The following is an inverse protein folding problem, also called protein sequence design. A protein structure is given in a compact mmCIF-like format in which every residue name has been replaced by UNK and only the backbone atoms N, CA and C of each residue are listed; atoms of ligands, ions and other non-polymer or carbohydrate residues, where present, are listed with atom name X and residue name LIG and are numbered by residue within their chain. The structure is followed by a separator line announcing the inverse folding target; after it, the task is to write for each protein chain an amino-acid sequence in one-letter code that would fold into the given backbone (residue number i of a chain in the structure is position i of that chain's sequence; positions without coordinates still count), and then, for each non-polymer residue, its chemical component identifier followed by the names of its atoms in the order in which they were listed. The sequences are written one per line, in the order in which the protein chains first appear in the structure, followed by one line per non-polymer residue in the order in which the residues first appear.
data_IF_565432636910
#
_entry.id   IF_565432636910
#
_cell.length_a   1.000
_cell.length_b   1.000
_cell.length_c   1.000
_cell.angle_alpha   90.00
_cell.angle_beta   90.00
_cell.angle_gamma   90.00
#
_symmetry.space_group_name_H-M   'P 1'
#
loop_
_entity.id
_entity.type
_entity.pdbx_description
1 polymer ?
#
# COMPACT_ATOMS: atom_id res chain seq x y z
N UNK A 1 -15.27 -11.61 22.03
CA UNK A 1 -14.84 -10.33 22.79
C UNK A 1 -14.16 -9.82 21.88
N UNK A 2 -13.85 -8.34 21.02
CA UNK A 2 -13.13 -7.74 20.41
C UNK A 2 -11.80 -7.32 21.15
N UNK A 3 -10.69 -7.85 20.95
CA UNK A 3 -9.52 -6.95 21.92
C UNK A 3 -9.30 -6.08 20.67
N UNK A 4 -9.27 -4.72 21.25
CA UNK A 4 -8.55 -2.97 20.54
C UNK A 4 -7.31 -3.04 20.56
N UNK A 5 -6.66 -4.00 21.72
CA UNK A 5 -4.92 -3.71 21.71
C UNK A 5 -4.62 -4.30 20.44
N UNK A 6 -5.21 -5.75 20.28
CA UNK A 6 -4.70 -6.40 19.16
C UNK A 6 -4.96 -5.78 17.65
N UNK A 7 -6.13 -5.10 17.38
CA UNK A 7 -6.18 -4.46 16.53
C UNK A 7 -5.35 -2.87 16.06
N UNK A 8 -5.64 -2.48 16.92
CA UNK A 8 -4.18 -1.14 17.24
C UNK A 8 -2.87 -1.22 16.66
N UNK A 9 -2.35 -3.21 17.25
CA UNK A 9 -1.26 -3.69 16.76
C UNK A 9 -1.20 -3.90 15.50
N UNK A 10 -2.28 -4.49 15.03
CA UNK A 10 -2.40 -5.00 13.66
C UNK A 10 -2.17 -3.58 12.31
N UNK A 11 -2.79 -2.87 12.55
CA UNK A 11 -3.23 -1.78 12.17
C UNK A 11 -1.43 -1.29 11.95
N UNK A 12 -0.42 -0.47 12.63
CA UNK A 12 0.83 -0.58 13.10
C UNK A 12 1.69 -1.59 12.00
N UNK A 13 1.23 -3.02 12.46
CA UNK A 13 1.96 -3.52 11.16
C UNK A 13 1.43 -3.19 9.84
N UNK A 14 0.19 -2.97 9.84
CA UNK A 14 0.11 -2.47 8.14
C UNK A 14 0.78 -1.35 7.68
N UNK A 15 0.43 -0.26 8.56
CA UNK A 15 1.15 0.88 7.94
C UNK A 15 2.66 0.92 7.98
N UNK A 16 3.67 -0.10 8.59
CA UNK A 16 4.77 -0.61 8.40
C UNK A 16 5.09 -1.41 7.46
N UNK A 17 4.25 -1.98 6.86
CA UNK A 17 4.07 -2.61 5.96
C UNK A 17 4.16 -1.86 4.58
N UNK A 18 3.02 -1.46 4.55
CA UNK A 18 2.71 -0.46 3.75
C UNK A 18 4.22 0.65 3.24
N UNK A 19 4.52 1.02 4.05
CA UNK A 19 5.55 2.04 4.01
C UNK A 19 6.97 1.37 3.54
N UNK A 20 6.94 -0.01 3.91
CA UNK A 20 8.21 -1.19 3.52
C UNK A 20 7.98 -1.77 2.46
N UNK A 21 6.67 -1.33 2.07
CA UNK A 21 6.34 -1.92 0.38
C UNK A 21 6.64 -0.96 -0.41
N UNK A 22 6.05 0.47 0.11
CA UNK A 22 6.61 1.56 -1.28
C UNK A 22 7.91 1.79 -1.20
N UNK A 23 8.71 1.48 0.07
CA UNK A 23 10.06 2.19 -0.38
C UNK A 23 10.83 1.02 -1.12
N UNK A 24 10.71 -0.34 -1.04
CA UNK A 24 10.94 -1.68 -1.26
C UNK A 24 11.00 -1.20 -2.96
N UNK A 25 9.33 -1.18 -3.24
CA UNK A 25 9.10 -0.50 -4.72
C UNK A 25 10.27 0.31 -5.63
N UNK A 26 9.84 1.60 -4.58
CA UNK A 26 10.53 2.73 -4.90
C UNK A 26 12.63 2.62 -5.53
N UNK A 27 13.13 1.82 -4.30
CA UNK A 27 14.11 1.58 -4.54
C UNK A 27 14.37 0.56 -5.69
N UNK A 28 13.50 -0.93 -5.94
CA UNK A 28 13.64 -1.49 -7.01
C UNK A 28 13.72 -0.98 -8.54
N UNK A 29 12.71 -0.07 -8.24
CA UNK A 29 12.78 1.03 -9.68
C UNK A 29 13.36 1.37 -9.71
N UNK A 30 14.36 2.57 -9.03
CA UNK A 30 15.67 3.37 -8.81
C UNK A 30 16.91 2.70 -9.28
N UNK A 31 16.66 1.45 -9.01
CA UNK A 31 17.87 -0.06 -9.42
C UNK A 31 17.67 -0.38 -10.75
N UNK A 32 16.66 -0.04 -10.99
CA UNK A 32 16.17 -1.03 -12.35
C UNK A 32 16.57 0.59 -13.39
N UNK A 33 16.61 1.83 -12.96
CA UNK A 33 16.78 2.68 -13.44
C UNK A 33 17.99 2.60 -14.37
N UNK A 34 19.11 2.22 -13.88
CA UNK A 34 20.57 1.93 -13.68
C UNK A 34 20.96 0.99 -15.03
N UNK A 35 19.83 0.41 -15.79
CA UNK A 35 19.69 -1.15 -16.15
C UNK A 35 18.69 -0.59 -17.90
N UNK A 36 17.24 0.61 -17.80
CA UNK A 36 16.59 0.33 -18.01
C UNK A 36 16.03 1.88 -18.45
N UNK A 37 15.24 1.85 -19.03
CA UNK A 37 14.65 3.27 -19.54
C UNK A 37 12.90 2.93 -18.25
N UNK A 38 12.78 4.22 -17.72
CA UNK A 38 11.46 4.49 -16.40
C UNK A 38 10.67 3.46 -16.62
N UNK A 39 9.66 2.85 -18.34
CA UNK A 39 8.54 2.35 -17.95
C UNK A 39 9.24 0.98 -18.02
N UNK A 40 10.40 0.92 -18.65
CA UNK A 40 10.53 -0.64 -19.00
C UNK A 40 10.93 -1.06 -17.35
N UNK A 41 11.67 -0.41 -16.44
CA UNK A 41 12.11 -0.66 -15.03
C UNK A 41 10.84 -0.78 -14.53
N UNK A 42 10.08 -0.37 -14.39
CA UNK A 42 8.30 0.39 -14.14
C UNK A 42 7.90 -1.10 -14.32
N UNK A 43 7.59 -1.77 -15.75
CA UNK A 43 7.52 -2.62 -16.09
C UNK A 43 7.63 -4.01 -15.33
N UNK A 44 8.86 -4.17 -15.42
CA UNK A 44 9.60 -5.23 -14.70
C UNK A 44 9.22 -5.17 -13.37
N UNK A 45 9.15 -4.56 -12.72
CA UNK A 45 9.18 -4.29 -10.98
C UNK A 45 8.04 -4.69 -10.60
N UNK A 46 6.93 -3.97 -10.54
CA UNK A 46 5.89 -4.08 -10.52
C UNK A 46 4.87 -5.44 -10.51
N UNK A 47 5.20 -6.35 -11.55
CA UNK A 47 4.56 -7.58 -11.77
C UNK A 47 4.80 -8.57 -10.90
N UNK A 48 6.24 -8.35 -10.21
CA UNK A 48 6.74 -9.71 -9.73
C UNK A 48 6.35 -9.05 -7.62
N UNK A 49 6.18 -7.92 -7.85
CA UNK A 49 6.02 -7.62 -6.36
C UNK A 49 4.97 -7.44 -6.05
N UNK A 50 3.69 -7.44 -7.09
CA UNK A 50 2.10 -7.39 -6.77
C UNK A 50 1.70 -9.00 -6.47
N UNK A 51 2.41 -9.57 -7.17
CA UNK A 51 2.19 -11.16 -7.14
C UNK A 51 2.90 -11.82 -5.93
N UNK A 52 4.25 -11.78 -5.42
CA UNK A 52 4.56 -11.62 -4.31
C UNK A 52 3.24 -10.88 -3.50
N UNK A 53 2.88 -10.00 -3.23
CA UNK A 53 1.80 -9.57 -2.14
C UNK A 53 1.03 -10.40 -2.22
N UNK A 54 0.62 -10.69 -3.77
CA UNK A 54 -0.84 -11.71 -3.95
C UNK A 54 -0.74 -13.00 -3.02
N UNK A 55 0.63 -13.96 -3.29
CA UNK A 55 0.59 -14.87 -2.85
C UNK A 55 1.16 -14.80 -1.05
N UNK A 56 1.87 -13.95 -0.53
CA UNK A 56 1.93 -13.71 1.27
C UNK A 56 0.43 -13.29 1.22
N UNK A 57 -0.62 -12.45 0.71
CA UNK A 57 -2.10 -12.43 1.14
C UNK A 57 -2.94 -13.28 1.18
N UNK A 58 -2.46 -14.19 0.46
CA UNK A 58 -3.59 -15.68 -0.21
C UNK A 58 -2.96 -16.69 1.23
N UNK A 59 -1.22 -16.63 1.10
CA UNK A 59 -1.09 -17.34 1.99
C UNK A 59 -1.18 -17.00 3.69
N UNK A 60 -1.30 -15.80 3.91
CA UNK A 60 -2.07 -15.06 5.48
C UNK A 60 -3.59 -15.57 5.09
N UNK A 61 -4.43 -15.99 3.98
CA UNK A 61 -5.99 -16.23 4.34
C UNK A 61 -5.84 -17.79 5.41
N UNK A 62 -4.82 -18.77 4.14
CA UNK A 62 -4.71 -19.98 4.36
C UNK A 62 -4.08 -20.14 5.69
N UNK A 63 -2.90 -19.56 6.56
CA UNK A 63 -2.70 -19.79 7.34
C UNK A 63 -3.57 -19.25 8.79
N UNK A 64 -4.31 -18.26 8.23
CA UNK A 64 -5.89 -18.27 9.14
C UNK A 64 -7.00 -19.22 9.53
N UNK A 65 -6.72 -19.59 8.18
CA UNK A 65 -8.10 -20.96 8.40
C UNK A 65 -7.80 -22.20 9.41
N UNK A 66 -6.61 -22.20 9.05
CA UNK A 66 -5.63 -23.09 9.92
C UNK A 66 -5.74 -23.37 11.16
N UNK A 67 -5.05 -21.93 11.69
CA UNK A 67 -5.24 -21.94 12.87
C UNK A 67 -6.18 -21.93 14.02
N UNK A 68 -5.79 -22.36 14.73
CA UNK A 68 -6.58 -22.73 16.27
C UNK A 68 -6.81 -21.56 17.24
N UNK A 69 -8.06 -20.79 16.49
CA UNK A 69 -8.61 -19.17 16.46
C UNK A 69 -9.81 -19.38 16.65
N UNK A 70 -10.51 -18.46 17.63
CA UNK A 70 -12.01 -18.47 17.62
C UNK A 70 -12.55 -18.15 15.91
N UNK A 71 -13.36 -18.57 15.46
CA UNK A 71 -14.58 -18.07 14.52
C UNK A 71 -14.33 -16.43 14.36
N UNK A 72 -14.70 -15.73 15.44
CA UNK A 72 -14.77 -14.76 15.33
C UNK A 72 -13.77 -13.44 14.67
N UNK A 73 -12.42 -14.31 15.55
CA UNK A 73 -10.82 -13.98 15.23
C UNK A 73 -10.58 -13.96 14.09
N UNK A 74 -10.75 -15.63 13.46
CA UNK A 74 -10.73 -15.83 11.91
C UNK A 74 -11.58 -14.33 11.23
N UNK A 75 -12.82 -14.44 11.38
CA UNK A 75 -13.20 -13.20 10.15
C UNK A 75 -13.61 -11.97 10.62
N UNK A 76 -12.86 -11.52 11.73
CA UNK A 76 -11.88 -10.23 11.76
C UNK A 76 -11.02 -10.07 10.79
N UNK A 77 -9.91 -11.06 11.32
CA UNK A 77 -8.69 -11.03 10.48
C UNK A 77 -8.90 -10.97 8.76
N UNK A 78 -9.54 -11.64 8.41
CA UNK A 78 -9.99 -11.85 6.95
C UNK A 78 -10.70 -10.74 6.45
N UNK A 79 -11.22 -10.01 7.74
CA UNK A 79 -12.36 -9.14 7.17
C UNK A 79 -11.28 -7.30 7.17
N UNK A 80 -10.25 -7.57 7.69
CA UNK A 80 -9.07 -6.51 7.81
C UNK A 80 -8.44 -6.58 6.89
N UNK A 81 -8.07 -7.99 6.34
CA UNK A 81 -7.10 -8.28 5.07
C UNK A 81 -7.45 -8.18 3.97
N UNK A 82 -8.63 -8.25 3.61
CA UNK A 82 -9.69 -7.73 3.12
C UNK A 82 -9.81 -5.86 2.31
N UNK A 83 -10.22 -5.74 3.62
CA UNK A 83 -9.89 -4.01 3.92
C UNK A 83 -8.38 -3.49 3.10
N UNK A 84 -7.65 -3.95 3.74
CA UNK A 84 -6.30 -3.50 3.38
C UNK A 84 -5.66 -4.16 2.29
N UNK A 85 -6.17 -4.93 1.75
CA UNK A 85 -5.26 -6.04 0.19
C UNK A 85 -5.16 -4.66 -0.43
N UNK A 86 -6.54 -3.81 -1.08
CA UNK A 86 -6.11 -2.82 -2.17
C UNK A 86 -5.18 -1.76 -1.54
N UNK A 87 -5.19 -1.10 -0.40
CA UNK A 87 -4.09 -0.33 -0.04
C UNK A 87 -3.09 -0.76 0.00
N UNK A 88 -2.52 -2.22 0.68
CA UNK A 88 -1.30 -3.00 0.07
C UNK A 88 -0.25 -2.58 -1.28
N UNK A 89 -1.60 -3.24 -2.14
CA UNK A 89 -1.04 -3.49 -3.65
C UNK A 89 -0.91 -2.20 -3.84
N UNK A 90 -1.57 -1.22 -3.54
CA UNK A 90 -1.51 0.31 -4.34
C UNK A 90 0.35 0.83 -3.76
N UNK A 91 0.66 0.85 -2.37
CA UNK A 91 1.66 1.01 -1.74
C UNK A 91 3.22 0.87 -2.61
N UNK A 92 2.82 0.06 -3.66
CA UNK A 92 3.94 0.31 -4.83
C UNK A 92 3.66 0.52 -5.69
N UNK A 93 2.61 0.43 -6.50
CA UNK A 93 2.47 1.56 -7.45
C UNK A 93 2.55 3.01 -7.08
N UNK A 94 1.96 3.64 -5.79
CA UNK A 94 2.27 4.38 -5.59
C UNK A 94 3.93 5.10 -5.72
N UNK A 95 4.91 4.18 -5.31
CA UNK A 95 6.03 4.62 -5.47
C UNK A 95 6.30 4.79 -7.17
N UNK A 96 5.89 3.84 -8.00
CA UNK A 96 6.09 4.28 -9.27
C UNK A 96 5.36 5.17 -9.85
N UNK A 97 4.14 5.54 -9.42
CA UNK A 97 3.62 7.01 -9.73
C UNK A 97 4.33 8.04 -8.96
N UNK A 98 4.80 8.28 -7.83
CA UNK A 98 5.77 9.35 -7.61
C UNK A 98 7.36 9.22 -8.29
N UNK A 99 7.50 8.34 -8.76
CA UNK A 99 9.17 8.19 -9.72
C UNK A 99 8.44 9.08 -10.56
N UNK A 100 7.51 8.45 -11.52
CA UNK A 100 7.44 9.10 -12.70
C UNK A 100 6.50 10.54 -12.82
N UNK A 101 6.27 11.37 -11.60
CA UNK A 101 5.85 12.45 -11.63
C UNK A 101 7.19 13.15 -11.01
N UNK A 102 8.15 12.79 -10.93
CA UNK A 102 9.67 13.25 -10.47
C UNK A 102 10.62 13.01 -11.90
N UNK A 103 10.02 12.26 -12.55
CA UNK A 103 11.20 12.14 -13.54
C UNK A 103 9.96 12.99 -15.08
N UNK A 104 9.13 13.49 -14.55
CA UNK A 104 8.46 14.78 -15.74
C UNK A 104 7.62 13.16 -16.94
N UNK A 105 7.16 12.25 -16.51
CA UNK A 105 6.56 10.89 -17.30
C UNK A 105 5.08 11.04 -16.86
N UNK A 106 4.21 10.53 -17.63
CA UNK A 106 3.34 9.96 -17.53
C UNK A 106 3.25 8.42 -16.82
N UNK A 107 2.64 8.06 -16.03
CA UNK A 107 2.74 6.51 -15.42
C UNK A 107 1.60 5.98 -16.29
N UNK A 108 0.59 6.42 -17.32
CA UNK A 108 -0.40 5.81 -17.86
C UNK A 108 0.53 5.05 -19.00
N UNK A 109 1.78 5.15 -19.45
CA UNK A 109 2.41 5.24 -20.31
C UNK A 109 2.64 3.21 -19.75
N UNK A 110 2.89 2.91 -18.40
CA UNK A 110 3.32 1.63 -18.01
C UNK A 110 2.46 0.39 -18.15
N UNK A 111 2.60 -0.39 -19.04
CA UNK A 111 1.69 -1.77 -19.13
C UNK A 111 1.45 -2.24 -17.84
N UNK A 112 2.43 -1.93 -17.12
CA UNK A 112 1.75 -2.86 -15.43
C UNK A 112 1.14 -1.61 -14.73
N UNK A 113 1.18 -0.36 -14.51
CA UNK A 113 0.23 0.01 -14.06
C UNK A 113 -1.43 -0.18 -14.82
N UNK A 114 -1.25 -0.10 -15.94
CA UNK A 114 -2.96 0.10 -16.76
C UNK A 114 -3.52 -1.67 -16.51
N UNK A 115 -2.41 -2.67 -16.66
CA UNK A 115 -3.19 -4.09 -16.10
C UNK A 115 -3.40 -3.94 -14.76
N UNK A 116 -2.69 -2.97 -13.67
CA UNK A 116 -3.18 -3.03 -12.23
C UNK A 116 -4.81 -2.29 -12.51
N UNK A 117 -4.95 -1.28 -12.68
CA UNK A 117 -6.08 -0.41 -12.89
C UNK A 117 -6.97 -1.29 -13.81
N UNK A 118 -7.06 -1.98 -14.66
CA UNK A 118 -7.92 -3.35 -15.33
C UNK A 118 -8.14 -4.11 -14.26
N UNK A 119 -7.35 -4.60 -13.71
CA UNK A 119 -7.73 -5.63 -12.50
C UNK A 119 -8.57 -5.50 -11.48
N UNK A 120 -8.42 -3.88 -10.94
CA UNK A 120 -9.39 -3.27 -9.95
C UNK A 120 -10.78 -2.85 -10.54
N UNK A 121 -10.69 -2.71 -12.14
CA UNK A 121 -11.82 -2.08 -12.57
C UNK A 121 -12.79 -3.08 -12.76
N UNK A 122 -12.23 -4.27 -13.27
CA UNK A 122 -12.81 -5.22 -13.96
C UNK A 122 -13.78 -6.22 -11.93
N UNK A 123 -13.39 -5.70 -10.75
CA UNK A 123 -13.82 -6.16 -9.56
C UNK A 123 -14.71 -4.98 -9.40
N UNK A 124 -14.29 -3.68 -9.87
CA UNK A 124 -15.43 -2.93 -9.09
C UNK A 124 -16.68 -2.67 -9.64
N UNK A 125 -16.35 -2.73 -11.13
CA UNK A 125 -17.46 -2.45 -12.55
C UNK A 125 -18.70 -3.52 -12.23
N UNK A 126 -18.73 -4.58 -12.21
CA UNK A 126 -19.74 -5.61 -11.92
C UNK A 126 -20.77 -5.04 -10.52
N UNK A 127 -19.59 -4.42 -9.14
CA UNK A 127 -20.24 -3.90 -7.97
C UNK A 127 -21.31 -2.72 -8.81
N UNK A 128 -20.71 -1.80 -9.14
CA UNK A 128 -21.10 -0.42 -9.62
C UNK A 128 -22.55 -0.50 -10.70
N UNK A 129 -22.48 -1.70 -11.45
CA UNK A 129 -23.87 -1.93 -11.85
C UNK A 129 -24.85 -2.48 -11.26
N UNK A 130 -24.42 -3.50 -10.82
CA UNK A 130 -25.38 -3.76 -9.25
C UNK A 130 -25.80 -2.93 -8.16
N UNK A 131 -25.46 -1.83 -8.12
CA UNK A 131 -25.84 -0.55 -7.00
C UNK A 131 -26.50 0.60 -8.05
N UNK A 132 -26.15 0.56 -9.25
CA UNK A 132 -27.02 1.47 -10.28
C UNK A 132 -26.24 3.12 -10.33
N UNK A 133 -24.84 2.65 -10.10
CA UNK A 133 -23.98 3.95 -9.71
C UNK A 133 -22.71 3.37 -10.81
N UNK A 134 -23.11 5.05 -12.39
CA UNK A 134 -22.28 4.96 -13.15
C UNK A 134 -20.70 5.48 -13.05
N UNK A 135 -20.36 5.76 -11.33
CA UNK A 135 -19.33 6.81 -11.27
C UNK A 135 -18.82 6.24 -10.42
N UNK A 136 -19.18 5.13 -9.87
CA UNK A 136 -18.38 4.41 -8.21
C UNK A 136 -17.03 4.39 -8.53
N UNK A 137 -16.44 3.18 -9.66
CA UNK A 137 -15.19 3.27 -9.66
C UNK A 137 -13.99 4.46 -9.44
N UNK A 138 -14.63 5.27 -10.47
CA UNK A 138 -14.12 6.82 -10.21
C UNK A 138 -13.87 7.89 -8.86
N UNK A 139 -15.05 7.27 -8.08
CA UNK A 139 -15.14 7.84 -7.20
C UNK A 139 -14.31 7.22 -6.28
N UNK A 140 -14.39 5.51 -5.92
CA UNK A 140 -13.70 4.74 -5.19
C UNK A 140 -11.84 4.86 -5.57
N UNK A 141 -11.96 5.07 -6.40
CA UNK A 141 -10.40 5.35 -7.31
C UNK A 141 -9.76 6.40 -6.61
N UNK A 142 -10.65 7.70 -6.87
CA UNK A 142 -9.80 8.87 -6.35
C UNK A 142 -10.03 9.16 -4.78
N UNK A 143 -11.04 8.35 -4.12
CA UNK A 143 -10.78 8.41 -2.42
C UNK A 143 -9.95 7.42 -2.05
N UNK A 144 -9.44 6.41 -2.96
CA UNK A 144 -8.44 5.36 -2.70
C UNK A 144 -7.18 5.84 -2.94
N UNK A 145 -6.75 6.41 -3.60
CA UNK A 145 -5.06 7.29 -4.15
C UNK A 145 -4.98 8.83 -3.06
N UNK A 146 -6.52 9.31 -2.70
CA UNK A 146 -6.43 10.32 -1.65
C UNK A 146 -6.03 9.34 -0.72
N UNK A 147 -6.75 8.38 -0.29
CA UNK A 147 -6.37 7.63 1.32
C UNK A 147 -5.27 7.31 1.42
N UNK A 148 -4.71 6.80 0.85
CA UNK A 148 -3.39 6.00 0.66
C UNK A 148 -2.16 6.58 0.41
N UNK A 149 -2.01 8.16 -0.05
CA UNK A 149 -1.35 9.04 -0.31
C UNK A 149 -1.24 9.97 1.07
N UNK A 150 -2.60 10.09 1.74
CA UNK A 150 -2.39 10.69 2.63
C UNK A 150 -1.97 9.90 4.12
N UNK A 151 -2.73 8.88 4.00
CA UNK A 151 -2.59 7.70 5.08
C UNK A 151 -0.74 7.06 5.15
N UNK A 152 -0.22 6.66 3.94
CA UNK A 152 0.65 6.65 4.04
C UNK A 152 2.30 7.75 3.84
N UNK A 153 1.59 8.97 3.59
CA UNK A 153 2.58 9.78 3.95
C UNK A 153 2.75 10.55 5.40
N UNK A 154 1.61 10.34 5.69
CA UNK A 154 1.23 10.87 7.65
C UNK A 154 1.70 9.29 8.45
N UNK A 155 1.59 8.07 7.79
CA UNK A 155 2.33 7.05 8.62
C UNK A 155 4.12 7.18 8.24
N UNK A 156 4.08 7.63 7.06
CA UNK A 156 6.03 7.84 7.03
C UNK A 156 6.43 8.90 7.45
N UNK A 157 5.80 10.06 7.46
CA UNK A 157 6.06 10.93 8.77
C UNK A 157 6.18 11.03 10.13
N UNK A 158 4.70 9.92 10.82
CA UNK A 158 4.75 9.91 11.96
C UNK A 158 6.34 8.51 12.58
N UNK A 159 6.45 7.62 11.49
CA UNK A 159 7.88 6.37 12.03
C UNK A 159 8.97 7.31 11.34
N UNK A 160 9.39 7.77 10.50
CA UNK A 160 10.24 8.49 10.39
C UNK A 160 10.68 10.18 11.37
N UNK A 161 9.72 10.73 11.80
CA UNK A 161 10.20 11.31 12.68
C UNK A 161 11.14 11.53 13.69
N UNK A 162 10.44 10.19 14.53
CA UNK A 162 11.54 9.69 15.35
C UNK A 162 12.73 9.46 15.51
N UNK A 163 13.16 8.79 13.98
CA UNK A 163 14.54 8.91 13.59
C UNK A 163 14.78 10.17 12.59
N UNK A 164 14.42 10.95 12.37
CA UNK A 164 14.89 12.41 12.20
C UNK A 164 15.57 13.29 12.94
N UNK A 165 14.39 13.09 14.21
CA UNK A 165 14.86 13.78 15.81
C UNK A 165 16.08 13.39 15.98
N UNK A 166 16.58 11.97 15.91
CA UNK A 166 17.54 11.34 16.66
C UNK A 166 18.67 11.63 15.82
N UNK A 167 18.47 11.75 14.45
CA UNK A 167 19.77 12.54 13.51
C UNK A 167 19.95 14.12 14.15
N UNK A 168 18.74 14.58 13.99
CA UNK A 168 19.42 16.20 14.34
C UNK A 168 19.65 16.63 15.72
N UNK A 169 19.50 15.81 16.46
CA UNK A 169 20.27 16.16 17.55
C UNK A 169 19.61 16.34 18.91
N UNK A 170 19.82 15.61 20.51
CA UNK A 170 19.19 16.26 21.21
C UNK A 170 18.45 17.21 20.99
N UNK A 171 17.16 17.91 21.19
CA UNK A 171 16.57 19.18 21.29
C UNK A 171 17.54 19.65 23.05
N UNK A 172 17.98 20.87 22.71
CA UNK A 172 18.48 21.59 23.74
C UNK A 172 17.75 21.63 24.95
N UNK A 173 17.80 21.00 26.15
CA UNK A 173 17.55 21.12 27.07
C UNK A 173 16.99 22.65 27.49
N UNK A 174 15.55 22.74 27.83
CA UNK A 174 15.46 24.26 28.45
C UNK A 174 16.28 24.84 29.65
N UNK A 175 17.75 24.86 29.21
CA UNK A 175 18.09 25.63 30.78
C UNK A 175 17.54 26.82 30.41
N UNK A 176 16.48 27.01 31.66
CA UNK A 176 15.95 28.52 32.32
C UNK A 176 14.46 29.05 32.09
N UNK A 177 13.78 28.56 32.86
CA UNK A 177 13.09 29.43 33.63
C UNK A 177 12.38 28.89 34.89
#
# INVERSE_FOLDING_TARGET
MIRLAHLKRRLGQYAALWVAAFLLSGAAILVGLTLADLMDAIDAVLPPLLALTALALGGAVVASLVARETLGTKLAVLLLGLLLVLPSLWARVSAAVAIAFFADRSIEYSAAYAGFQIGVARILFPISQALGDGDLFGRVWRAFQWVSTVVGFLSAAARVWPMLRRLLGPEPADEGA
#
